data_IF_833165180712
#
_entry.id   IF_833165180712
#
_cell.length_a   1.000
_cell.length_b   1.000
_cell.length_c   1.000
_cell.angle_alpha   90.00
_cell.angle_beta   90.00
_cell.angle_gamma   90.00
#
_symmetry.space_group_name_H-M   'P 1'
#
loop_
_entity.id
_entity.type
_entity.pdbx_description
1 polymer ?
#
# COMPACT_ATOMS: atom_id res chain seq x y z
N UNK A 1 -12.53 -32.45 -15.88
CA UNK A 1 -12.56 -31.38 -14.23
C UNK A 1 -12.10 -30.49 -14.22
N UNK A 2 -12.07 -29.04 -14.11
CA UNK A 2 -11.53 -28.33 -13.44
C UNK A 2 -10.64 -28.34 -12.05
N UNK A 3 -10.04 -28.23 -11.52
CA UNK A 3 -9.57 -27.75 -10.37
C UNK A 3 -10.43 -27.04 -9.72
N UNK A 4 -10.92 -27.35 -8.17
CA UNK A 4 -12.06 -26.35 -7.30
C UNK A 4 -13.17 -26.77 -7.91
N UNK A 5 -13.91 -27.24 -8.82
CA UNK A 5 -15.26 -28.01 -8.90
C UNK A 5 -15.92 -28.53 -8.32
N UNK A 6 -17.08 -28.77 -7.59
CA UNK A 6 -17.61 -29.61 -6.84
C UNK A 6 -18.55 -30.46 -7.63
N UNK A 7 -18.50 -31.89 -7.73
CA UNK A 7 -19.08 -32.51 -7.59
C UNK A 7 -20.12 -32.73 -7.27
N UNK A 8 -21.61 -32.93 -8.09
CA UNK A 8 -22.84 -33.08 -7.33
C UNK A 8 -23.42 -34.61 -6.59
N UNK A 9 -24.63 -35.38 -7.12
CA UNK A 9 -25.23 -36.52 -6.85
C UNK A 9 -24.62 -37.63 -7.38
N UNK A 10 -23.67 -37.49 -8.25
CA UNK A 10 -23.61 -38.27 -9.36
C UNK A 10 -21.89 -38.32 -8.94
N UNK A 11 -21.86 -40.15 -8.83
CA UNK A 11 -20.14 -40.54 -9.13
C UNK A 11 -19.59 -40.78 -10.21
N UNK A 12 -18.54 -40.06 -10.35
CA UNK A 12 -17.52 -40.08 -11.53
C UNK A 12 -16.14 -40.38 -11.32
N UNK A 13 -15.52 -40.54 -11.67
CA UNK A 13 -13.74 -41.51 -11.84
C UNK A 13 -13.05 -40.46 -12.87
N UNK A 14 -12.20 -39.81 -12.27
CA UNK A 14 -11.29 -38.87 -13.29
C UNK A 14 -9.95 -39.49 -13.11
N UNK A 15 -8.81 -39.25 -14.24
CA UNK A 15 -7.57 -39.19 -14.09
C UNK A 15 -7.07 -37.89 -13.62
N UNK A 16 -6.55 -37.83 -12.93
CA UNK A 16 -5.58 -36.52 -13.00
C UNK A 16 -4.70 -36.43 -14.10
N UNK A 17 -4.61 -35.60 -14.61
CA UNK A 17 -3.77 -34.90 -15.90
C UNK A 17 -2.71 -34.08 -15.02
N UNK A 18 -2.42 -33.53 -14.55
CA UNK A 18 -2.08 -32.17 -13.78
C UNK A 18 -1.09 -32.42 -12.26
N UNK A 19 -0.33 -32.12 -12.09
CA UNK A 19 -0.06 -32.41 -10.52
C UNK A 19 -0.46 -30.88 -9.91
N UNK A 20 -1.16 -30.91 -8.57
CA UNK A 20 -1.60 -29.85 -7.81
C UNK A 20 -1.38 -28.55 -7.90
N UNK A 21 -0.04 -28.52 -7.58
CA UNK A 21 0.66 -27.34 -8.17
C UNK A 21 0.73 -26.74 -9.71
N UNK A 22 0.20 -27.04 -10.70
CA UNK A 22 0.04 -26.92 -12.19
C UNK A 22 -1.64 -26.78 -12.23
N UNK A 23 -2.07 -27.05 -10.77
CA UNK A 23 -3.84 -26.95 -11.17
C UNK A 23 -4.09 -25.39 -11.69
N UNK A 24 -5.24 -25.38 -12.36
CA UNK A 24 -5.94 -23.79 -12.26
C UNK A 24 -6.26 -23.02 -11.31
N UNK A 25 -6.66 -23.94 -9.88
CA UNK A 25 -6.49 -23.24 -8.81
C UNK A 25 -5.59 -22.82 -8.25
N UNK A 26 -4.20 -23.53 -8.22
CA UNK A 26 -3.31 -22.86 -7.97
C UNK A 26 -2.66 -21.65 -8.63
N UNK A 27 -3.13 -21.36 -9.88
CA UNK A 27 -2.75 -20.13 -10.87
C UNK A 27 -3.31 -19.20 -10.92
N UNK A 28 -4.78 -19.33 -10.02
CA UNK A 28 -5.53 -18.32 -9.42
C UNK A 28 -5.28 -17.58 -8.15
N UNK A 29 -4.41 -18.38 -7.17
CA UNK A 29 -3.87 -18.19 -5.77
C UNK A 29 -2.77 -17.37 -6.46
N UNK A 30 -1.83 -17.97 -7.38
CA UNK A 30 -1.16 -17.20 -7.73
C UNK A 30 -0.86 -15.55 -8.20
N UNK A 31 -1.79 -15.33 -8.99
CA UNK A 31 -2.59 -14.32 -9.56
C UNK A 31 -2.95 -13.56 -8.69
N UNK A 32 -4.22 -13.98 -7.29
CA UNK A 32 -3.86 -13.43 -6.42
C UNK A 32 -3.30 -12.43 -5.14
N UNK A 33 -2.27 -13.76 -5.31
CA UNK A 33 -0.81 -13.41 -4.17
C UNK A 33 -0.37 -12.10 -4.99
N UNK A 34 -0.08 -12.34 -6.30
CA UNK A 34 0.95 -11.62 -6.88
C UNK A 34 0.04 -10.20 -7.54
N UNK A 35 -1.09 -9.67 -7.12
CA UNK A 35 -2.31 -8.66 -7.09
C UNK A 35 -2.58 -7.70 -5.74
N UNK A 36 -1.88 -8.41 -4.62
CA UNK A 36 -2.30 -8.48 -3.44
C UNK A 36 -0.39 -7.98 -3.43
N UNK A 37 0.40 -8.32 -3.47
CA UNK A 37 1.52 -7.82 -3.12
C UNK A 37 2.01 -6.62 -4.20
N UNK A 38 1.42 -6.42 -5.33
CA UNK A 38 1.47 -5.39 -6.38
C UNK A 38 0.87 -3.93 -5.41
N UNK A 39 1.69 -3.40 -4.83
CA UNK A 39 1.69 -1.91 -4.22
C UNK A 39 1.13 -0.97 -5.35
N UNK A 40 -0.11 -0.29 -5.48
CA UNK A 40 -0.67 0.50 -6.93
C UNK A 40 0.59 1.83 -6.54
N UNK A 41 1.16 1.64 -8.25
CA UNK A 41 1.97 2.41 -8.49
C UNK A 41 1.45 4.18 -7.79
N UNK A 42 0.52 4.78 -7.58
CA UNK A 42 0.07 6.11 -7.28
C UNK A 42 0.72 6.03 -5.68
N UNK A 43 1.02 4.91 -4.90
CA UNK A 43 1.54 5.28 -3.57
C UNK A 43 2.77 5.35 -3.16
N UNK A 44 3.57 4.69 -4.44
CA UNK A 44 4.80 5.04 -4.49
C UNK A 44 5.48 6.55 -4.92
N UNK A 45 4.22 7.58 -5.61
CA UNK A 45 4.20 8.56 -5.99
C UNK A 45 4.00 9.59 -4.71
N UNK A 46 3.02 9.18 -3.96
CA UNK A 46 2.35 10.12 -2.91
C UNK A 46 3.39 9.77 -1.55
N UNK A 47 4.23 8.76 -1.94
CA UNK A 47 5.54 8.77 -0.41
C UNK A 47 6.70 9.65 -0.90
N UNK A 48 6.44 9.62 -2.24
CA UNK A 48 7.73 10.38 -2.79
C UNK A 48 7.42 11.95 -2.25
N UNK A 49 6.43 12.13 -2.30
CA UNK A 49 6.03 13.60 -2.23
C UNK A 49 5.93 14.27 -0.30
N UNK A 50 5.95 12.98 -0.10
CA UNK A 50 5.98 13.33 1.65
C UNK A 50 7.48 13.56 2.62
N UNK A 51 8.37 12.85 1.71
CA UNK A 51 9.82 13.07 1.72
C UNK A 51 10.54 14.99 1.84
N UNK A 52 10.40 15.19 0.51
CA UNK A 52 10.82 16.80 0.43
C UNK A 52 9.17 18.03 0.84
N UNK A 53 8.25 17.41 1.24
CA UNK A 53 7.68 18.07 2.19
C UNK A 53 8.14 18.24 3.64
N UNK A 54 8.37 17.28 4.07
CA UNK A 54 8.71 16.97 5.45
C UNK A 54 10.36 17.84 5.95
N UNK A 55 10.79 17.79 4.96
CA UNK A 55 12.44 18.65 4.78
C UNK A 55 12.45 19.80 4.87
N UNK A 56 11.22 20.49 4.20
CA UNK A 56 10.88 21.51 4.13
C UNK A 56 9.76 21.93 4.71
N UNK A 57 8.86 21.29 5.93
CA UNK A 57 8.61 21.48 6.48
C UNK A 57 9.40 22.07 7.98
N UNK A 58 10.34 20.73 7.87
CA UNK A 58 11.77 21.27 9.00
C UNK A 58 12.32 21.91 9.07
N UNK A 59 12.92 22.30 8.07
CA UNK A 59 13.60 23.87 7.38
C UNK A 59 12.39 25.17 8.41
N UNK A 60 11.44 25.52 8.04
CA UNK A 60 11.10 26.68 7.99
C UNK A 60 11.03 26.41 9.70
N UNK A 61 10.29 25.48 10.31
CA UNK A 61 10.39 25.22 11.78
C UNK A 61 11.77 25.70 12.57
N UNK A 62 12.39 25.05 12.22
CA UNK A 62 14.42 25.41 12.27
C UNK A 62 14.64 26.57 12.55
N UNK A 63 14.00 27.49 10.94
CA UNK A 63 14.22 28.60 10.96
C UNK A 63 13.31 29.78 11.82
N UNK A 64 11.82 29.56 12.14
CA UNK A 64 11.71 29.97 13.07
C UNK A 64 12.08 29.95 14.38
N UNK A 65 12.19 28.76 15.08
CA UNK A 65 12.70 28.84 15.87
C UNK A 65 14.34 29.21 16.43
N UNK A 66 15.23 29.13 15.35
CA UNK A 66 16.38 30.10 15.49
C UNK A 66 16.11 31.28 16.03
N UNK A 67 15.04 32.03 14.62
CA UNK A 67 14.72 33.78 14.61
C UNK A 67 14.12 33.93 16.70
N UNK A 68 12.97 33.36 16.54
CA UNK A 68 12.08 33.01 17.32
C UNK A 68 12.75 33.14 18.99
N UNK A 69 13.82 32.66 19.37
CA UNK A 69 14.46 32.06 20.13
C UNK A 69 13.62 31.10 21.31
N UNK A 70 12.61 30.97 21.16
CA UNK A 70 11.52 30.09 21.85
C UNK A 70 11.12 29.01 21.31
N UNK A 71 11.08 27.62 22.02
CA UNK A 71 10.92 26.31 21.31
C UNK A 71 9.49 26.16 21.25
N UNK A 72 8.53 27.08 21.46
CA UNK A 72 7.29 27.05 21.63
C UNK A 72 6.90 27.09 19.67
N UNK A 73 7.61 27.92 19.50
CA UNK A 73 7.09 28.22 17.75
C UNK A 73 7.77 27.32 16.74
N UNK A 74 8.76 26.45 17.54
CA UNK A 74 9.16 25.46 16.80
C UNK A 74 7.71 24.72 16.92
N UNK A 75 7.09 24.13 17.93
CA UNK A 75 6.32 22.81 17.59
C UNK A 75 4.67 23.70 17.17
N UNK A 76 4.11 25.28 16.58
CA UNK A 76 3.56 25.47 16.22
C UNK A 76 3.18 25.26 14.52
N UNK A 77 4.78 25.44 13.83
CA UNK A 77 4.98 25.43 13.07
C UNK A 77 4.79 23.60 12.16
N UNK A 78 4.94 22.79 13.17
CA UNK A 78 5.30 21.59 13.12
C UNK A 78 3.98 20.93 13.11
N UNK A 79 2.70 21.51 14.00
CA UNK A 79 1.29 20.96 14.00
C UNK A 79 0.95 21.75 12.61
N UNK A 80 0.87 22.89 12.29
CA UNK A 80 0.72 23.70 10.77
C UNK A 80 0.80 22.67 9.56
N UNK A 81 2.20 22.53 9.87
CA UNK A 81 2.43 21.74 8.88
C UNK A 81 1.76 20.33 8.64
N UNK A 82 1.43 19.44 9.10
CA UNK A 82 0.79 18.62 9.08
C UNK A 82 0.07 18.43 8.26
N UNK A 83 0.06 17.29 7.05
CA UNK A 83 -0.20 16.97 6.13
C UNK A 83 -1.84 16.34 5.95
N UNK A 84 -2.44 16.56 6.86
CA UNK A 84 -3.92 16.25 7.08
C UNK A 84 -4.63 16.42 5.14
N UNK A 85 -4.28 17.04 4.25
CA UNK A 85 -4.94 16.76 2.79
C UNK A 85 -4.09 15.91 2.35
N UNK A 86 -3.00 16.01 2.51
CA UNK A 86 -1.99 14.75 1.76
C UNK A 86 -2.23 13.49 2.13
N UNK A 87 -2.63 13.08 3.12
CA UNK A 87 -3.58 11.55 3.85
C UNK A 87 -4.95 11.33 2.98
N UNK A 88 -5.58 12.37 2.62
CA UNK A 88 -6.90 11.82 1.75
C UNK A 88 -6.54 11.44 0.77
N UNK A 89 -5.49 12.44 0.05
CA UNK A 89 -4.91 12.12 -1.62
C UNK A 89 -4.35 10.53 -1.82
N UNK A 90 -4.07 9.89 -0.97
CA UNK A 90 -3.07 8.87 -1.65
C UNK A 90 -4.82 8.14 -1.39
N UNK A 91 -5.08 7.38 -2.67
CA UNK A 91 -6.13 6.14 -2.88
C UNK A 91 -6.38 5.31 -1.39
N UNK A 92 -7.51 5.58 -1.34
CA UNK A 92 -8.00 4.32 -0.36
C UNK A 92 -8.31 2.52 -0.70
#
# INVERSE_FOLDING_TARGET
>A
VMSGAVNGSTTLTMRATQLAQNSQYQKILELVSSAQESRPAVVKTADVLAVPFTVLSLAIAGIAWAVSGLPLRFAQVLVLATPCPLLIAAPV
#
